data_IF_757275061071
#
_entry.id   IF_757275061071
#
_cell.length_a   1.000
_cell.length_b   1.000
_cell.length_c   1.000
_cell.angle_alpha   90.00
_cell.angle_beta   90.00
_cell.angle_gamma   90.00
#
_symmetry.space_group_name_H-M   'P 1'
#
loop_
_entity.id
_entity.type
_entity.pdbx_description
1 polymer ?
#
# COMPACT_ATOMS: atom_id res chain seq x y z
N UNK A 1 3.39 -20.35 0.00
CA UNK A 1 3.44 -19.92 -1.64
C UNK A 1 2.72 -18.63 -1.68
N UNK A 2 3.38 -17.52 -2.31
CA UNK A 2 3.10 -16.44 -3.15
C UNK A 2 2.16 -16.83 -4.25
N UNK A 3 2.78 -17.12 -5.08
CA UNK A 3 1.70 -17.49 -6.28
C UNK A 3 1.43 -18.62 -6.79
N UNK A 4 0.62 -19.39 -7.21
CA UNK A 4 0.16 -20.38 -7.96
C UNK A 4 -1.18 -20.38 -8.66
N UNK A 5 -1.45 -19.86 -9.95
CA UNK A 5 -2.58 -19.22 -10.73
C UNK A 5 -2.36 -20.18 -11.93
N UNK A 6 -3.67 -20.30 -12.29
CA UNK A 6 -3.44 -20.12 -14.24
C UNK A 6 -3.96 -19.22 -14.67
N UNK A 7 -3.48 -18.55 -16.02
CA UNK A 7 -3.40 -17.84 -16.69
C UNK A 7 -3.70 -17.73 -17.82
N UNK A 8 -5.18 -17.45 -18.52
CA UNK A 8 -5.80 -17.67 -19.98
C UNK A 8 -5.54 -16.22 -20.16
N UNK A 9 -5.21 -15.67 -21.52
CA UNK A 9 -5.43 -15.03 -22.76
C UNK A 9 -6.14 -15.13 -23.50
N UNK A 10 -7.12 -13.91 -24.45
CA UNK A 10 -8.25 -14.18 -24.90
C UNK A 10 -8.18 -12.86 -25.85
N UNK A 11 -8.67 -12.59 -26.98
CA UNK A 11 -8.79 -11.29 -27.79
C UNK A 11 -7.39 -10.92 -28.12
N UNK A 12 -6.65 -11.65 -28.76
CA UNK A 12 -5.10 -11.46 -29.00
C UNK A 12 -4.27 -10.81 -28.11
N UNK A 13 -4.37 -10.98 -26.47
CA UNK A 13 -3.96 -10.83 -25.46
C UNK A 13 -4.63 -9.61 -24.56
N UNK A 14 -5.30 -8.69 -25.05
CA UNK A 14 -5.84 -7.66 -24.70
C UNK A 14 -6.91 -7.94 -23.55
N UNK A 15 -7.54 -9.11 -23.30
CA UNK A 15 -8.21 -9.94 -22.48
C UNK A 15 -7.14 -10.87 -21.79
N UNK A 16 -7.77 -10.84 -20.22
CA UNK A 16 -6.66 -12.23 -18.97
C UNK A 16 -7.55 -12.48 -18.51
N UNK A 17 -7.68 -13.77 -18.11
CA UNK A 17 -8.62 -14.16 -16.75
C UNK A 17 -7.51 -15.01 -16.20
N UNK A 18 -7.38 -14.98 -14.82
CA UNK A 18 -6.55 -15.28 -13.90
C UNK A 18 -7.33 -16.06 -12.70
N UNK A 19 -7.23 -17.56 -12.44
CA UNK A 19 -7.70 -18.07 -11.21
C UNK A 19 -6.68 -18.49 -10.26
N UNK A 20 -6.84 -18.74 -9.12
CA UNK A 20 -5.48 -19.48 -8.54
C UNK A 20 -5.29 -18.70 -6.70
N UNK A 21 -4.17 -19.25 -6.28
CA UNK A 21 -3.72 -18.36 -5.15
C UNK A 21 -2.80 -17.49 -5.36
N UNK A 22 -3.16 -16.24 -5.40
CA UNK A 22 -2.24 -14.76 -5.98
C UNK A 22 -2.93 -14.10 -4.57
N UNK A 23 -1.92 -12.79 -4.73
CA UNK A 23 -2.16 -11.61 -3.72
C UNK A 23 -2.78 -10.81 -4.52
N UNK A 24 -3.71 -10.19 -3.86
CA UNK A 24 -4.56 -8.71 -4.72
C UNK A 24 -3.90 -7.43 -5.35
N UNK A 25 -2.59 -7.66 -4.18
CA UNK A 25 -1.69 -6.26 -3.80
C UNK A 25 -0.80 -6.23 -5.42
N UNK A 26 -0.66 -7.59 -5.79
CA UNK A 26 0.35 -7.61 -7.09
C UNK A 26 -0.47 -7.10 -8.51
N UNK A 27 -1.53 -6.68 -8.41
CA UNK A 27 -3.14 -6.08 -9.38
C UNK A 27 -3.29 -4.63 -9.02
N UNK A 28 -3.83 -4.40 -7.63
CA UNK A 28 -4.16 -3.25 -7.12
C UNK A 28 -3.67 -3.00 -6.22
N UNK A 29 -3.78 -1.59 -6.23
CA UNK A 29 -2.97 -0.61 -5.31
C UNK A 29 -1.83 -0.49 -5.34
N UNK A 30 -1.07 -0.53 -6.36
CA UNK A 30 -0.07 -0.90 -6.31
C UNK A 30 1.32 0.23 -5.91
N UNK A 31 2.10 0.08 -5.09
CA UNK A 31 2.88 1.61 -4.62
C UNK A 31 3.55 2.40 -5.21
N UNK A 32 3.63 3.23 -4.93
CA UNK A 32 3.93 4.40 -5.95
C UNK A 32 5.40 5.41 -5.10
N UNK A 33 5.90 4.74 -4.72
CA UNK A 33 6.58 5.29 -3.92
C UNK A 33 7.70 4.01 -3.84
N UNK A 34 9.05 4.29 -3.49
CA UNK A 34 10.36 3.19 -3.60
C UNK A 34 10.67 3.09 -2.36
N UNK A 35 10.15 3.30 -0.93
CA UNK A 35 10.33 2.45 -0.07
C UNK A 35 9.00 1.05 0.25
N UNK A 36 9.12 0.47 0.29
CA UNK A 36 8.25 -0.61 0.43
C UNK A 36 7.56 -0.84 1.86
N UNK A 37 7.95 -0.55 3.18
CA UNK A 37 7.27 -0.66 4.17
C UNK A 37 6.91 1.02 4.39
N UNK A 38 6.64 1.84 3.48
CA UNK A 38 6.55 2.87 3.85
C UNK A 38 4.79 3.21 3.29
N UNK A 39 5.32 2.69 1.86
CA UNK A 39 3.88 2.97 0.93
C UNK A 39 2.79 2.42 0.65
N UNK A 40 2.31 1.67 1.75
CA UNK A 40 1.15 1.26 1.88
C UNK A 40 0.24 2.00 2.21
N UNK A 41 -1.43 1.94 2.27
CA UNK A 41 -2.27 2.28 2.51
C UNK A 41 -2.98 1.47 3.72
N UNK A 42 -3.16 2.16 4.79
CA UNK A 42 -3.45 1.18 5.80
C UNK A 42 -5.02 0.54 5.85
N UNK A 43 -5.37 1.70 5.03
CA UNK A 43 -7.18 1.27 4.41
C UNK A 43 -7.37 0.02 3.66
N UNK A 44 -6.21 0.00 2.40
CA UNK A 44 -6.54 -0.86 1.67
C UNK A 44 -6.16 -2.17 2.33
N UNK A 45 -5.19 -2.43 3.37
CA UNK A 45 -4.56 -3.43 4.37
C UNK A 45 -6.28 -3.87 4.98
N UNK A 46 -6.33 -3.13 6.11
CA UNK A 46 -7.42 -3.85 7.13
C UNK A 46 -9.04 -3.60 6.68
N UNK A 47 -9.24 -2.70 6.00
CA UNK A 47 -10.59 -2.43 4.96
C UNK A 47 -10.84 -3.20 4.25
N UNK A 48 -9.67 -2.36 3.04
CA UNK A 48 -9.77 -3.77 2.07
C UNK A 48 -9.21 -4.67 2.02
N UNK A 49 -8.81 -5.33 3.26
CA UNK A 49 -8.28 -6.70 3.12
C UNK A 49 -7.12 -7.37 2.49
N UNK A 50 -6.52 -6.17 1.25
CA UNK A 50 -5.31 -6.46 0.33
C UNK A 50 -4.22 -6.49 1.21
N UNK A 51 -3.37 -7.74 2.10
CA UNK A 51 -2.46 -7.68 2.68
C UNK A 51 -1.59 -8.40 1.90
N UNK A 52 -0.23 -7.29 2.18
CA UNK A 52 1.09 -7.44 1.45
C UNK A 52 1.33 -9.04 0.92
N UNK A 53 1.53 -9.93 2.06
CA UNK A 53 2.41 -10.97 2.50
C UNK A 53 1.52 -12.29 2.09
N UNK A 54 0.35 -12.28 1.98
CA UNK A 54 -0.66 -13.31 2.03
C UNK A 54 -1.20 -13.68 0.47
N UNK A 55 -1.19 -14.91 -0.01
CA UNK A 55 -1.62 -14.75 -1.37
C UNK A 55 -3.12 -15.80 -0.49
N UNK A 56 -4.15 -15.19 -1.75
CA UNK A 56 -5.51 -15.86 -1.02
C UNK A 56 -6.22 -16.53 -2.23
N UNK A 57 -7.12 -17.39 -2.31
CA UNK A 57 -8.02 -17.77 -3.34
C UNK A 57 -8.47 -16.83 -4.00
N UNK A 58 -8.63 -16.68 -5.54
CA UNK A 58 -9.25 -15.84 -6.42
C UNK A 58 -9.31 -15.52 -7.54
N UNK A 59 -10.48 -15.07 -8.15
CA UNK A 59 -10.23 -14.84 -9.99
C UNK A 59 -9.63 -13.05 -10.14
N UNK A 60 -9.78 -13.53 -10.69
CA UNK A 60 -9.11 -11.69 -11.92
C UNK A 60 -9.97 -11.70 -13.14
N UNK A 61 -10.18 -10.97 -13.30
CA UNK A 61 -10.43 -10.30 -15.21
C UNK A 61 -9.58 -8.66 -15.52
N UNK A 62 -8.95 -8.40 -16.76
CA UNK A 62 -8.41 -7.79 -17.15
C UNK A 62 -8.80 -7.75 -18.73
N UNK A 63 -9.13 -6.35 -18.48
CA UNK A 63 -9.43 -5.91 -20.08
C UNK A 63 -7.82 -4.43 -20.62
N UNK A 64 -7.32 -4.37 -21.48
CA UNK A 64 -6.53 -3.44 -22.32
C UNK A 64 -7.58 -3.01 -23.20
N UNK A 65 -8.18 -2.03 -23.33
CA UNK A 65 -8.68 -0.62 -23.62
C UNK A 65 -7.71 -0.58 -24.84
N UNK A 66 -6.86 0.25 -24.47
CA UNK A 66 -5.64 1.07 -25.38
C UNK A 66 -4.34 0.00 -24.88
N UNK A 67 -3.24 0.91 -25.16
CA UNK A 67 -1.84 0.45 -24.68
C UNK A 67 -1.64 0.41 -23.56
N UNK A 68 -2.03 1.94 -23.26
CA UNK A 68 -2.25 2.79 -21.75
C UNK A 68 -3.02 2.16 -20.75
N UNK A 69 -4.63 1.69 -21.53
CA UNK A 69 -5.82 1.84 -20.51
C UNK A 69 -6.29 0.54 -20.32
N UNK A 70 -5.64 0.15 -19.31
CA UNK A 70 -6.59 -1.67 -18.81
C UNK A 70 -7.61 -0.67 -17.19
N UNK A 71 -8.81 -1.78 -17.51
CA UNK A 71 -9.26 -2.13 -16.23
C UNK A 71 -9.42 -3.36 -16.10
N UNK A 72 -9.90 -3.59 -14.80
CA UNK A 72 -9.91 -5.35 -14.23
C UNK A 72 -10.49 -4.95 -12.89
N UNK A 73 -11.28 -6.37 -12.72
CA UNK A 73 -11.55 -6.69 -11.65
C UNK A 73 -11.19 -8.08 -11.22
N UNK A 74 -11.71 -8.18 -9.49
CA UNK A 74 -11.71 -9.18 -9.15
C UNK A 74 -11.91 -9.46 -7.66
N UNK A 75 -11.97 -11.02 -7.52
CA UNK A 75 -12.53 -11.06 -6.05
C UNK A 75 -11.46 -12.02 -5.35
N UNK A 76 -11.55 -12.06 -3.90
CA UNK A 76 -10.04 -12.72 -3.42
C UNK A 76 -11.42 -13.48 -1.91
N UNK A 77 -11.31 -14.55 -1.83
CA UNK A 77 -11.29 -14.86 -0.55
C UNK A 77 -10.41 -13.93 0.54
N UNK A 78 -10.87 -13.30 1.72
CA UNK A 78 -10.02 -13.16 3.08
C UNK A 78 -9.91 -14.03 3.84
N UNK A 79 -8.92 -14.00 3.78
CA UNK A 79 -8.02 -14.64 5.23
C UNK A 79 -8.08 -14.01 6.31
N UNK A 80 -9.03 -13.38 7.39
CA UNK A 80 -8.99 -12.98 8.49
C UNK A 80 -7.95 -13.68 9.97
N UNK A 81 -7.22 -14.93 9.57
CA UNK A 81 -5.86 -15.68 10.56
C UNK A 81 -4.72 -15.05 9.89
N UNK A 82 -4.24 -14.45 9.79
CA UNK A 82 -3.19 -13.74 9.56
C UNK A 82 -2.42 -13.21 10.38
N UNK A 83 -1.53 -13.45 11.37
CA UNK A 83 -0.07 -13.91 10.57
C UNK A 83 -0.28 -15.73 10.49
N UNK A 84 -1.20 -16.37 11.45
CA UNK A 84 -1.28 -17.28 11.72
C UNK A 84 -1.51 -18.18 10.79
N UNK A 85 -1.93 -17.55 9.69
CA UNK A 85 -2.24 -18.54 8.46
C UNK A 85 -0.81 -18.91 7.78
N UNK A 86 -0.75 -20.31 6.84
CA UNK A 86 0.35 -20.82 6.36
C UNK A 86 0.08 -20.55 5.03
N UNK A 87 1.32 -20.34 4.44
CA UNK A 87 1.37 -20.78 2.71
C UNK A 87 1.10 -21.13 2.23
N UNK A 88 0.56 -22.98 2.66
CA UNK A 88 0.11 -23.74 2.64
C UNK A 88 -1.50 -24.24 2.76
N UNK A 89 -2.01 -23.44 3.25
CA UNK A 89 -3.32 -23.89 3.50
C UNK A 89 -4.15 -23.83 2.80
N UNK A 90 -4.72 -24.83 2.45
CA UNK A 90 -5.74 -25.03 1.35
C UNK A 90 -6.77 -24.23 2.09
N UNK A 91 -7.66 -24.61 3.13
CA UNK A 91 -8.87 -23.91 4.17
C UNK A 91 -8.41 -22.80 4.88
N UNK A 92 -8.87 -21.69 4.25
CA UNK A 92 -9.29 -20.69 5.62
C UNK A 92 -9.82 -21.09 6.77
N UNK A 93 -9.06 -20.74 7.90
CA UNK A 93 -10.04 -20.90 8.89
C UNK A 93 -10.12 -20.02 9.93
N UNK A 94 -11.87 -19.56 10.18
CA UNK A 94 -12.36 -18.28 10.34
C UNK A 94 -13.33 -17.88 9.96
N UNK A 95 -13.82 -17.12 9.91
CA UNK A 95 -14.88 -16.10 9.29
C UNK A 95 -14.64 -15.93 8.34
N UNK A 96 -15.37 -16.38 6.75
CA UNK A 96 -15.02 -16.55 5.60
C UNK A 96 -15.47 -15.18 5.32
N UNK A 97 -14.01 -14.32 4.66
CA UNK A 97 -15.06 -12.87 3.94
C UNK A 97 -14.48 -13.24 2.48
N UNK A 98 -15.19 -12.19 1.74
CA UNK A 98 -14.45 -11.93 0.23
C UNK A 98 -14.20 -10.28 0.16
N UNK A 99 -12.84 -9.82 -0.80
CA UNK A 99 -12.07 -8.85 -0.86
C UNK A 99 -12.92 -8.56 -2.47
N UNK A 100 -13.74 -7.68 -2.87
CA UNK A 100 -13.95 -7.48 -4.18
C UNK A 100 -13.48 -6.41 -4.71
N UNK A 101 -12.61 -6.29 -5.81
CA UNK A 101 -11.56 -5.15 -6.33
C UNK A 101 -11.93 -4.61 -7.98
N UNK A 102 -12.32 -2.99 -8.24
CA UNK A 102 -12.16 -3.09 -9.11
C UNK A 102 -11.25 -2.02 -9.48
N UNK A 103 -10.49 -1.29 -10.74
CA UNK A 103 -9.61 -0.97 -10.98
C UNK A 103 -9.44 -0.20 -12.34
N UNK A 104 -9.59 1.30 -12.56
CA UNK A 104 -9.38 1.15 -13.63
C UNK A 104 -7.36 2.08 -13.58
N UNK A 105 -6.33 1.56 -14.94
CA UNK A 105 -4.92 2.13 -14.67
C UNK A 105 -4.85 2.67 -15.98
N UNK A 106 -4.00 3.79 -16.16
CA UNK A 106 -3.53 4.45 -17.10
C UNK A 106 -1.85 4.27 -16.78
N UNK A 107 -1.22 3.43 -17.61
CA UNK A 107 0.26 3.23 -17.40
C UNK A 107 0.90 3.89 -18.70
N UNK A 108 1.76 4.72 -19.50
CA UNK A 108 2.61 4.74 -20.29
C UNK A 108 3.87 3.65 -20.09
N UNK A 109 4.62 3.75 -20.97
CA UNK A 109 5.74 2.74 -21.76
C UNK A 109 7.20 3.58 -21.49
N UNK A 110 7.71 3.87 -20.26
CA UNK A 110 8.73 4.76 -19.70
C UNK A 110 9.87 4.80 -20.91
N UNK A 111 9.88 4.01 -21.61
CA UNK A 111 10.64 3.84 -23.22
C UNK A 111 10.31 4.43 -24.31
N UNK A 112 9.14 4.87 -24.36
CA UNK A 112 8.57 6.03 -25.60
C UNK A 112 7.95 6.71 -24.96
N UNK A 113 7.46 7.37 -23.11
CA UNK A 113 7.66 8.48 -22.65
C UNK A 113 8.32 8.88 -21.93
N UNK A 114 8.78 10.14 -22.25
CA UNK A 114 9.58 11.03 -21.60
C UNK A 114 8.83 11.42 -20.02
N UNK A 115 7.86 11.70 -20.14
CA UNK A 115 7.11 11.73 -19.14
C UNK A 115 6.55 10.79 -18.31
N UNK A 116 7.01 9.37 -18.10
CA UNK A 116 6.05 8.24 -17.72
C UNK A 116 5.12 8.31 -16.83
N UNK A 117 3.82 7.62 -17.11
CA UNK A 117 3.02 8.04 -16.03
C UNK A 117 2.01 6.36 -15.31
N UNK A 118 1.71 6.75 -14.27
CA UNK A 118 1.38 5.42 -13.89
C UNK A 118 0.40 6.03 -12.74
N UNK A 119 -0.76 6.21 -13.22
CA UNK A 119 -2.26 6.20 -11.93
C UNK A 119 -3.36 4.61 -12.32
N UNK A 120 -3.52 5.02 -10.88
CA UNK A 120 -4.94 3.75 -10.60
C UNK A 120 -5.98 4.55 -9.85
N UNK A 121 -7.04 4.24 -9.94
CA UNK A 121 -8.16 4.50 -9.53
C UNK A 121 -9.01 2.70 -9.02
N UNK A 122 -8.91 2.93 -7.86
CA UNK A 122 -9.58 1.42 -7.52
C UNK A 122 -10.50 1.80 -6.15
N UNK A 123 -11.68 0.87 -6.48
CA UNK A 123 -12.52 0.77 -6.00
C UNK A 123 -12.78 -0.56 -4.86
N UNK A 124 -12.81 -0.68 -3.55
CA UNK A 124 -12.94 -1.92 -3.23
C UNK A 124 -14.11 -1.69 -2.70
N UNK A 125 -14.44 -3.30 -2.34
CA UNK A 125 -15.72 -3.70 -1.15
C UNK A 125 -15.08 -5.12 -0.70
N UNK A 126 -15.30 -5.25 0.70
CA UNK A 126 -14.65 -6.44 1.24
C UNK A 126 -15.80 -6.94 2.38
N UNK A 127 -16.23 -7.86 2.87
CA UNK A 127 -17.52 -8.36 2.92
C UNK A 127 -17.54 -8.83 4.65
N UNK A 128 -15.84 -8.83 5.11
CA UNK A 128 -15.79 -8.91 6.87
C UNK A 128 -16.49 -8.69 7.58
N UNK A 129 -17.44 -9.37 8.52
CA UNK A 129 -17.91 -8.81 9.91
C UNK A 129 -16.86 -9.00 10.66
N UNK A 130 -17.16 -7.77 11.39
CA UNK A 130 -15.97 -7.39 12.34
C UNK A 130 -16.57 -7.17 13.96
N UNK A 131 -16.15 -7.59 14.95
CA UNK A 131 -17.04 -7.11 15.77
C UNK A 131 -16.31 -6.06 16.67
N UNK A 132 -15.28 -5.58 16.31
CA UNK A 132 -14.40 -4.54 16.77
C UNK A 132 -13.61 -4.26 15.85
N UNK A 133 -13.28 -2.63 15.60
CA UNK A 133 -12.35 -1.88 15.08
C UNK A 133 -11.22 -2.54 15.47
N UNK A 134 -9.83 -2.57 14.59
CA UNK A 134 -8.10 -2.93 14.80
C UNK A 134 -7.96 -2.94 16.21
N UNK A 135 -8.38 -2.41 17.30
CA UNK A 135 -8.82 -2.40 18.89
C UNK A 135 -9.79 -2.85 19.24
N UNK A 136 -9.23 -3.59 19.71
CA UNK A 136 -10.73 -4.80 20.67
C UNK A 136 -11.18 -3.93 22.02
N UNK A 137 -11.43 -2.98 21.93
CA UNK A 137 -11.74 -2.19 23.73
C UNK A 137 -12.88 -2.37 24.25
N UNK A 138 -13.41 -2.29 25.65
CA UNK A 138 -13.87 -2.54 26.25
C UNK A 138 -15.73 -1.87 26.22
N UNK A 139 -15.54 -0.79 25.14
CA UNK A 139 -17.00 -0.15 24.58
C UNK A 139 -16.89 -0.12 22.99
N UNK A 140 -17.70 -0.71 22.36
CA UNK A 140 -18.94 -0.84 21.50
C UNK A 140 -18.87 -1.86 21.06
N UNK A 141 -20.06 -2.83 21.09
CA UNK A 141 -20.66 -4.55 20.53
C UNK A 141 -21.42 -3.67 19.30
N UNK A 142 -20.98 -4.25 18.21
CA UNK A 142 -22.31 -4.04 17.20
C UNK A 142 -21.77 -4.93 15.97
N UNK A 143 -21.99 -5.35 15.94
CA UNK A 143 -21.84 -6.32 14.17
C UNK A 143 -21.50 -5.60 12.90
N UNK A 144 -20.25 -4.85 12.69
CA UNK A 144 -20.36 -4.04 11.63
C UNK A 144 -20.20 -5.13 10.56
N UNK A 145 -20.40 -4.74 8.97
CA UNK A 145 -20.62 -5.50 7.81
C UNK A 145 -19.86 -5.09 6.93
N UNK A 146 -18.75 -5.38 5.97
CA UNK A 146 -18.34 -5.22 5.33
C UNK A 146 -17.71 -3.41 5.30
N UNK A 147 -17.01 -3.39 4.58
CA UNK A 147 -16.36 -2.14 4.15
C UNK A 147 -16.49 -1.81 2.94
N UNK A 148 -16.55 -0.61 2.36
CA UNK A 148 -15.73 -0.38 0.94
C UNK A 148 -15.41 0.95 0.96
N UNK A 149 -14.55 1.47 -0.55
CA UNK A 149 -13.91 2.52 -0.20
C UNK A 149 -13.36 2.27 -1.56
N UNK A 150 -12.61 3.69 -1.67
CA UNK A 150 -11.97 4.21 -2.72
C UNK A 150 -10.67 4.36 -2.51
N UNK A 151 -9.35 3.86 -3.68
CA UNK A 151 -7.97 4.31 -3.64
C UNK A 151 -7.45 5.24 -4.86
N UNK A 152 -6.99 6.34 -4.84
CA UNK A 152 -6.44 6.61 -6.11
C UNK A 152 -4.44 6.92 -5.89
N UNK A 153 -3.94 6.11 -6.82
CA UNK A 153 -2.19 6.51 -6.74
C UNK A 153 -2.13 7.35 -8.27
N UNK A 154 -0.42 7.32 -8.06
CA UNK A 154 -0.05 7.44 -8.92
C UNK A 154 1.45 8.17 -8.84
N UNK A 155 2.41 8.53 -10.09
CA UNK A 155 3.28 8.37 -10.39
C UNK A 155 3.50 9.02 -11.85
N UNK A 156 4.43 10.02 -11.53
CA UNK A 156 4.42 11.08 -13.01
C UNK A 156 6.07 11.66 -13.32
N UNK A 157 6.94 11.60 -14.05
CA UNK A 157 8.08 11.96 -14.36
C UNK A 157 7.53 13.54 -14.85
N UNK A 158 8.07 14.64 -13.92
CA UNK A 158 7.64 16.11 -14.47
C UNK A 158 8.97 16.61 -15.15
N UNK A 159 9.95 16.42 -14.77
CA UNK A 159 11.34 16.76 -15.32
C UNK A 159 12.33 15.91 -15.81
N UNK A 160 13.21 16.07 -16.83
CA UNK A 160 13.94 15.17 -16.93
C UNK A 160 14.99 15.67 -18.13
N UNK A 161 15.84 16.60 -17.51
CA UNK A 161 16.64 17.59 -18.58
C UNK A 161 16.90 17.12 -20.11
N UNK A 162 17.93 15.85 -19.93
CA UNK A 162 18.23 15.30 -20.27
C UNK A 162 17.58 14.13 -21.63
N UNK A 163 16.55 14.69 -21.93
CA UNK A 163 16.19 14.50 -23.19
C UNK A 163 15.75 13.05 -23.67
N UNK A 164 16.30 12.51 -23.46
CA UNK A 164 16.34 11.08 -23.81
C UNK A 164 15.23 10.01 -24.11
N UNK A 165 14.81 9.01 -24.75
CA UNK A 165 13.86 8.34 -24.93
C UNK A 165 14.24 6.85 -25.38
N UNK A 166 14.25 5.88 -25.31
CA UNK A 166 14.97 4.50 -25.49
C UNK A 166 16.15 4.30 -25.45
N UNK A 167 17.04 3.80 -24.27
CA UNK A 167 18.06 3.33 -24.02
C UNK A 167 19.20 4.09 -23.92
N UNK A 168 19.24 4.93 -23.38
CA UNK A 168 20.35 6.23 -22.41
C UNK A 168 20.21 5.44 -20.95
N UNK A 169 20.60 4.50 -20.44
CA UNK A 169 20.36 3.90 -18.77
C UNK A 169 21.00 5.58 -17.94
N UNK A 170 20.37 5.79 -16.80
CA UNK A 170 20.69 6.66 -16.20
C UNK A 170 20.72 7.80 -16.62
N UNK A 171 19.83 8.95 -17.00
CA UNK A 171 19.93 10.17 -16.56
C UNK A 171 19.06 11.17 -15.42
N UNK A 172 18.94 12.01 -15.45
CA UNK A 172 18.70 12.28 -14.20
C UNK A 172 16.99 12.95 -14.33
N UNK A 173 16.27 12.28 -13.35
CA UNK A 173 14.65 12.66 -13.58
C UNK A 173 14.06 13.03 -12.11
N UNK A 174 13.00 13.75 -12.39
CA UNK A 174 12.10 13.98 -10.98
C UNK A 174 11.22 13.77 -11.70
N UNK A 175 10.37 13.00 -10.55
CA UNK A 175 9.13 12.04 -10.37
C UNK A 175 8.18 12.70 -9.17
N UNK A 176 6.59 13.44 -9.46
CA UNK A 176 5.86 13.31 -8.62
C UNK A 176 5.25 11.78 -8.10
N UNK A 177 4.70 11.77 -7.43
CA UNK A 177 3.87 10.80 -6.90
C UNK A 177 3.00 10.92 -5.53
N UNK A 178 2.11 10.30 -5.41
CA UNK A 178 1.23 10.00 -4.22
C UNK A 178 -0.04 9.65 -4.70
N UNK A 179 -0.41 8.76 -3.29
CA UNK A 179 -1.56 7.86 -3.24
C UNK A 179 -3.01 9.26 -1.92
N UNK A 180 -3.99 8.30 -2.21
CA UNK A 180 -5.53 9.01 -1.12
C UNK A 180 -5.62 7.21 -1.24
N UNK A 181 -6.42 7.49 0.26
CA UNK A 181 -7.62 6.23 0.24
C UNK A 181 -8.64 6.32 1.33
N UNK A 182 -9.79 6.47 0.81
CA UNK A 182 -10.62 6.85 2.09
C UNK A 182 -12.09 5.55 2.23
N UNK A 183 -11.85 5.09 2.94
CA UNK A 183 -13.22 4.33 3.46
C UNK A 183 -14.88 5.31 3.68
N UNK A 184 -15.93 4.54 2.74
CA UNK A 184 -17.05 5.49 2.73
C UNK A 184 -17.39 4.87 4.47
N UNK A 185 -17.40 4.17 5.38
CA UNK A 185 -17.90 3.73 6.06
C UNK A 185 -16.96 4.28 7.50
N UNK A 186 -18.06 4.66 8.46
CA UNK A 186 -17.31 5.09 9.72
C UNK A 186 -16.91 4.29 10.64
N UNK A 187 -17.34 2.62 10.63
CA UNK A 187 -17.20 1.85 11.09
C UNK A 187 -16.51 0.53 10.26
N UNK A 188 -15.19 0.63 10.20
CA UNK A 188 -14.68 -0.04 9.09
C UNK A 188 -13.26 -0.63 9.91
N UNK A 189 -12.69 -1.64 9.52
CA UNK A 189 -11.92 -2.84 10.17
C UNK A 189 -10.91 -1.57 10.54
N UNK A 190 -10.11 -0.41 9.47
CA UNK A 190 -9.02 -0.01 9.71
C UNK A 190 -9.27 1.11 10.63
N UNK A 191 -10.46 1.35 10.84
CA UNK A 191 -10.78 2.58 12.36
C UNK A 191 -10.11 3.65 11.53
N UNK A 192 -9.80 3.98 9.66
CA UNK A 192 -9.23 5.31 9.82
C UNK A 192 -10.71 5.37 8.27
N UNK A 193 -10.38 6.84 8.16
CA UNK A 193 -11.48 8.04 7.44
C UNK A 193 -11.01 7.88 6.18
N UNK A 194 -9.34 8.14 6.11
CA UNK A 194 -8.26 8.38 4.75
C UNK A 194 -6.88 8.05 5.30
N UNK A 195 -6.64 7.77 4.46
CA UNK A 195 -4.89 8.20 4.31
C UNK A 195 -4.21 8.69 3.27
N UNK A 196 -3.44 9.28 3.15
CA UNK A 196 -2.89 9.83 1.62
C UNK A 196 -0.96 9.98 2.15
N UNK A 197 -0.44 10.24 0.86
CA UNK A 197 0.91 10.35 0.47
C UNK A 197 1.04 11.38 -0.53
N UNK A 198 1.88 12.17 -0.61
CA UNK A 198 2.63 13.22 -1.49
C UNK A 198 3.94 13.34 -1.27
N UNK A 199 4.58 13.14 -2.65
CA UNK A 199 6.37 13.15 -3.05
C UNK A 199 6.56 13.28 -3.80
N UNK A 200 8.07 13.75 -3.97
CA UNK A 200 8.87 13.86 -5.20
C UNK A 200 10.06 12.22 -4.82
N UNK A 201 10.71 11.78 -5.98
CA UNK A 201 12.01 10.96 -6.35
C UNK A 201 12.64 11.95 -7.17
N UNK A 202 13.80 12.00 -7.01
CA UNK A 202 15.20 12.33 -7.67
C UNK A 202 15.77 11.16 -7.83
N UNK A 203 15.59 11.02 -9.06
CA UNK A 203 16.74 9.45 -9.48
C UNK A 203 17.67 10.27 -10.35
N UNK A 204 19.09 9.42 -10.40
CA UNK A 204 20.34 10.01 -10.22
C UNK A 204 20.75 11.11 -10.44
N UNK A 205 20.55 11.74 -9.58
CA UNK A 205 21.07 12.75 -8.50
C UNK A 205 22.71 12.90 -8.88
N UNK A 206 23.16 12.21 -8.35
CA UNK A 206 24.90 12.36 -9.18
C UNK A 206 25.00 10.86 -10.13
N UNK A 207 25.85 11.94 -10.92
CA UNK A 207 25.94 11.15 -12.44
C UNK A 207 26.82 9.38 -12.26
N UNK A 208 27.88 9.70 -11.18
CA UNK A 208 28.28 8.35 -10.74
C UNK A 208 27.29 7.42 -10.22
N UNK A 209 25.99 7.45 -9.80
CA UNK A 209 24.97 6.50 -9.15
C UNK A 209 23.79 6.87 -9.73
N UNK A 210 23.44 6.73 -11.45
CA UNK A 210 22.40 7.06 -12.31
C UNK A 210 21.15 6.08 -11.87
N UNK A 211 21.28 5.08 -11.50
CA UNK A 211 20.36 4.30 -10.74
C UNK A 211 19.69 4.37 -8.92
N UNK A 212 20.39 5.35 -8.20
CA UNK A 212 20.12 5.88 -7.15
C UNK A 212 18.76 6.72 -7.08
N UNK A 213 18.38 6.76 -6.03
CA UNK A 213 16.91 7.37 -5.72
C UNK A 213 16.96 8.00 -4.50
N UNK A 214 16.50 9.54 -4.39
CA UNK A 214 16.17 10.21 -3.11
C UNK A 214 14.39 10.60 -3.14
N UNK A 215 14.17 10.21 -2.05
CA UNK A 215 12.85 10.62 -2.55
C UNK A 215 12.39 11.98 -1.03
N UNK A 216 11.23 12.54 -1.12
CA UNK A 216 11.02 13.32 0.14
C UNK A 216 9.55 13.23 -0.20
N UNK A 217 8.46 12.78 1.50
CA UNK A 217 7.03 12.91 0.98
C UNK A 217 6.58 13.50 2.39
N UNK A 218 5.18 13.68 2.30
CA UNK A 218 4.68 14.07 3.44
C UNK A 218 3.00 13.16 3.21
N UNK A 219 2.89 12.06 4.60
CA UNK A 219 2.46 11.56 4.96
C UNK A 219 0.65 12.09 5.80
N UNK A 220 -0.65 11.57 5.56
CA UNK A 220 -1.46 11.66 6.52
C UNK A 220 -2.46 10.95 6.57
N UNK A 221 -2.49 10.42 7.75
CA UNK A 221 -3.95 9.50 8.23
C UNK A 221 -5.01 10.58 9.40
N UNK A 222 -6.13 9.97 9.04
CA UNK A 222 -7.14 10.21 9.81
C UNK A 222 -8.14 9.34 10.30
N UNK A 223 -8.23 8.98 11.50
CA UNK A 223 -8.93 8.50 12.67
C UNK A 223 -10.62 7.83 11.63
N UNK A 224 -11.57 7.50 11.60
CA UNK A 224 -12.83 7.78 11.97
C UNK A 224 -13.48 8.40 13.13
N UNK A 225 -14.59 9.00 13.32
CA UNK A 225 -14.97 9.66 14.14
C UNK A 225 -15.16 8.62 16.12
N UNK A 226 -15.65 6.84 15.45
CA UNK A 226 -16.02 6.00 15.99
C UNK A 226 -14.65 5.75 16.62
N UNK A 227 -13.63 5.83 15.95
CA UNK A 227 -12.11 5.20 16.30
C UNK A 227 -11.53 6.43 17.11
N UNK A 228 -11.86 7.44 16.93
CA UNK A 228 -11.46 8.47 18.09
C UNK A 228 -11.52 8.67 18.72
N UNK A 229 -13.69 8.34 19.40
CA UNK A 229 -14.12 8.03 20.26
C UNK A 229 -13.24 6.95 21.22
N UNK A 230 -13.51 6.07 20.69
CA UNK A 230 -13.18 4.98 21.02
C UNK A 230 -11.09 5.11 21.88
N UNK A 231 -10.73 5.77 20.92
CA UNK A 231 -9.46 6.51 21.66
C UNK A 231 -9.63 6.77 23.00
N UNK A 232 -10.40 7.62 23.00
CA UNK A 232 -10.44 8.80 23.75
C UNK A 232 -11.41 7.92 24.99
N UNK A 233 -12.46 6.84 25.46
CA UNK A 233 -13.03 6.31 26.10
C UNK A 233 -11.96 5.26 26.89
N UNK A 234 -11.50 4.30 25.59
CA UNK A 234 -10.52 3.61 26.18
C UNK A 234 -9.33 4.33 27.04
N UNK A 235 -8.50 5.14 26.90
CA UNK A 235 -7.62 5.98 27.83
C UNK A 235 -8.38 6.58 29.12
N UNK A 236 -9.18 7.00 28.80
CA UNK A 236 -10.00 7.68 30.32
C UNK A 236 -10.32 6.10 31.06
N UNK A 237 -11.25 4.80 30.86
CA UNK A 237 -11.17 3.87 31.36
C UNK A 237 -9.43 3.14 32.14
N UNK A 238 -8.79 3.26 31.07
CA UNK A 238 -7.97 2.72 32.07
C UNK A 238 -6.99 3.72 32.82
N UNK A 239 -7.63 4.72 33.29
CA UNK A 239 -6.87 5.82 34.28
C UNK A 239 -5.96 6.73 33.78
N UNK A 240 -6.32 6.88 32.46
CA UNK A 240 -5.48 8.29 31.68
C UNK A 240 -6.61 9.55 32.00
N UNK A 241 -5.78 10.71 31.82
CA UNK A 241 -5.97 12.04 31.98
C UNK A 241 -6.86 12.14 30.89
N UNK A 242 -7.12 11.98 30.31
CA UNK A 242 -7.93 12.22 28.77
C UNK A 242 -7.06 12.28 27.98
N UNK A 243 -7.88 11.55 26.67
CA UNK A 243 -6.74 11.93 25.28
C UNK A 243 -8.05 12.96 24.68
N UNK A 244 -6.88 13.89 23.96
CA UNK A 244 -6.72 15.24 23.13
C UNK A 244 -6.58 15.09 22.00
N UNK A 245 -6.00 13.92 21.75
CA UNK A 245 -4.74 14.25 20.28
C UNK A 245 -6.21 14.22 19.71
N UNK A 246 -6.12 15.07 18.02
CA UNK A 246 -6.64 15.16 16.83
C UNK A 246 -7.03 14.03 16.33
N UNK A 247 -8.03 13.94 15.40
CA UNK A 247 -8.04 12.51 14.30
C UNK A 247 -6.78 12.08 13.46
N UNK A 248 -6.28 13.71 13.18
CA UNK A 248 -5.04 13.98 12.30
C UNK A 248 -3.79 13.22 12.21
N UNK A 249 -3.49 12.78 11.81
CA UNK A 249 -1.70 12.53 12.11
C UNK A 249 -0.65 12.66 11.10
N UNK A 250 0.64 13.76 10.79
CA UNK A 250 1.27 13.75 9.26
C UNK A 250 2.73 13.17 10.13
N UNK A 251 3.48 12.66 8.94
CA UNK A 251 3.95 12.33 8.53
C UNK A 251 5.03 12.95 7.53
N UNK A 252 6.62 13.39 7.70
CA UNK A 252 7.70 14.06 7.07
C UNK A 252 8.67 13.07 7.09
N UNK A 253 8.77 12.37 5.45
CA UNK A 253 9.79 11.32 5.24
C UNK A 253 10.56 11.71 4.36
N UNK A 254 12.64 11.67 4.38
CA UNK A 254 12.96 11.37 3.66
C UNK A 254 13.86 10.20 3.59
N UNK A 255 14.21 10.00 2.07
CA UNK A 255 14.53 8.08 2.16
C UNK A 255 15.28 8.32 0.55
N UNK A 256 16.10 7.11 0.65
CA UNK A 256 17.19 6.82 -0.66
C UNK A 256 16.77 5.50 -1.13
N UNK A 257 17.33 5.47 -1.99
CA UNK A 257 17.68 3.84 -2.38
C UNK A 257 19.40 3.37 -3.27
N UNK A 258 20.10 3.60 -2.46
CA UNK A 258 21.59 3.21 -3.04
C UNK A 258 21.39 1.99 -3.34
N UNK A 259 21.92 1.74 -4.56
CA UNK A 259 22.40 0.42 -5.36
C UNK A 259 24.04 0.28 -4.61
N UNK A 260 23.97 -0.50 -4.19
CA UNK A 260 25.49 -1.12 -3.67
C UNK A 260 26.17 -2.04 -4.76
N UNK A 261 25.16 -2.92 -5.25
CA UNK A 261 25.66 -4.32 -6.09
C UNK A 261 24.44 -4.57 -7.03
N UNK A 262 24.15 -4.92 -8.07
CA UNK A 262 23.03 -5.39 -8.45
C UNK A 262 22.07 -6.53 -8.01
N UNK A 263 22.33 -6.62 -6.73
CA UNK A 263 22.56 -7.74 -6.36
C UNK A 263 21.73 -7.25 -4.80
N UNK A 264 22.24 -5.91 -4.28
CA UNK A 264 22.29 -5.28 -3.07
C UNK A 264 21.65 -3.71 -2.89
N UNK A 265 20.64 -3.52 -2.78
CA UNK A 265 19.95 -2.22 -2.05
C UNK A 265 20.03 -1.70 -0.61
N UNK A 266 20.14 -0.84 -0.21
CA UNK A 266 20.60 0.18 1.11
C UNK A 266 19.69 0.97 0.96
N UNK A 267 18.68 0.96 1.74
CA UNK A 267 17.92 2.04 1.68
C UNK A 267 17.43 2.88 3.40
N UNK A 268 18.51 3.98 3.25
CA UNK A 268 18.06 4.62 4.80
C UNK A 268 16.67 5.64 4.77
N UNK A 269 16.56 5.81 5.70
CA UNK A 269 15.17 6.47 5.82
C UNK A 269 15.41 7.40 7.25
N UNK A 270 14.76 8.78 7.36
CA UNK A 270 14.44 9.29 8.46
C UNK A 270 12.60 9.69 8.37
N UNK A 271 11.67 9.61 9.24
CA UNK A 271 10.62 9.87 9.24
C UNK A 271 10.27 10.99 11.13
N UNK A 272 9.82 11.92 10.30
CA UNK A 272 9.06 12.77 11.79
C UNK A 272 7.48 12.80 11.68
N UNK A 273 7.18 12.15 12.64
CA UNK A 273 5.48 12.34 12.91
C UNK A 273 5.26 13.65 13.69
N UNK A 274 4.29 14.01 13.62
CA UNK A 274 3.38 15.39 14.46
C UNK A 274 1.77 14.95 14.74
N UNK A 275 1.09 15.16 15.66
CA UNK A 275 -0.06 14.83 16.28
C UNK A 275 -0.37 13.68 16.36
N UNK A 276 0.78 12.81 16.53
CA UNK A 276 0.87 11.33 16.56
C UNK A 276 -0.16 10.55 17.96
N UNK A 277 -1.06 10.10 17.42
CA UNK A 277 -1.96 9.34 17.89
C UNK A 277 -1.82 8.01 18.43
N UNK A 278 -2.78 7.07 19.41
CA UNK A 278 -2.74 5.78 19.58
C UNK A 278 -3.31 4.68 19.32
N UNK A 279 -3.30 4.80 17.88
CA UNK A 279 -4.16 4.02 16.53
C UNK A 279 -3.52 2.82 16.72
N UNK A 280 -2.33 2.33 16.50
CA UNK A 280 -1.49 1.27 16.73
C UNK A 280 -1.63 0.81 17.94
N UNK A 281 -1.52 1.46 19.37
CA UNK A 281 -1.41 0.98 20.79
C UNK A 281 -2.46 2.04 21.43
N UNK A 282 -3.77 1.20 21.60
CA UNK A 282 -5.05 1.82 21.74
C UNK A 282 -5.14 1.71 23.33
N UNK A 283 -4.85 1.03 24.13
CA UNK A 283 -4.57 0.40 25.59
C UNK A 283 -3.71 0.89 26.06
N UNK A 284 -3.73 2.67 25.93
CA UNK A 284 -2.73 3.72 26.78
C UNK A 284 -3.34 4.38 27.76
N UNK A 285 -2.85 4.62 29.11
CA UNK A 285 -2.96 6.13 30.06
C UNK A 285 -2.21 7.13 29.26
N UNK A 286 -1.31 6.79 28.56
CA UNK A 286 0.09 7.79 28.19
C UNK A 286 -0.68 8.14 26.62
N UNK A 287 -0.92 9.58 26.41
CA UNK A 287 -0.78 10.77 24.81
C UNK A 287 0.20 10.60 24.55
N UNK A 288 0.75 9.91 23.27
CA UNK A 288 1.84 9.92 22.19
C UNK A 288 2.26 11.15 21.84
N UNK A 289 3.45 11.26 22.02
CA UNK A 289 4.42 12.41 21.79
C UNK A 289 4.97 12.21 20.08
N UNK A 290 5.01 13.28 19.39
CA UNK A 290 5.54 13.69 18.29
C UNK A 290 7.08 12.96 18.03
N UNK A 291 7.37 11.95 17.10
CA UNK A 291 8.47 11.37 17.38
C UNK A 291 9.08 11.30 15.80
N UNK A 292 10.58 11.42 16.24
CA UNK A 292 11.50 10.94 15.05
C UNK A 292 12.08 9.46 15.00
N UNK A 293 11.73 8.79 13.60
CA UNK A 293 12.64 7.88 13.47
C UNK A 293 13.58 7.67 12.53
N UNK A 294 14.23 7.11 12.33
CA UNK A 294 15.07 6.74 10.90
C UNK A 294 16.07 4.84 11.05
N UNK A 295 16.13 4.66 10.16
CA UNK A 295 16.40 3.39 10.21
C UNK A 295 17.22 2.94 8.78
N UNK A 296 18.09 2.06 8.34
CA UNK A 296 18.16 1.31 7.27
C UNK A 296 17.73 -0.02 7.01
N UNK A 297 16.56 -0.16 5.61
CA UNK A 297 16.46 -1.22 5.26
C UNK A 297 17.65 -1.83 4.54
N UNK A 298 17.85 -3.10 3.92
CA UNK A 298 18.63 -3.76 3.05
C UNK A 298 17.97 -4.53 2.62
N UNK A 299 18.13 -4.96 1.19
CA UNK A 299 17.53 -5.50 0.00
C UNK A 299 18.23 -6.22 -1.05
N UNK A 300 18.47 -7.97 -0.49
CA UNK A 300 19.73 -8.44 -0.54
C UNK A 300 18.54 -9.83 -2.00
N UNK A 301 19.06 -9.52 -2.97
CA UNK A 301 18.47 -10.21 -4.15
C UNK A 301 19.25 -11.53 -4.53
N UNK A 302 18.86 -12.98 -3.76
CA UNK A 302 19.54 -14.01 -3.84
C UNK A 302 19.61 -14.83 -5.15
N UNK A 303 18.42 -14.60 -5.92
CA UNK A 303 18.45 -15.25 -6.69
C UNK A 303 19.40 -14.45 -8.22
N UNK A 304 19.42 -13.29 -8.39
CA UNK A 304 20.48 -12.55 -8.95
C UNK A 304 21.56 -13.25 -8.48
N UNK A 305 22.06 -12.81 -7.27
CA UNK A 305 23.76 -13.43 -6.41
C UNK A 305 24.15 -15.12 -7.12
N UNK A 306 22.58 -15.77 -7.10
CA UNK A 306 22.84 -16.89 -7.65
C UNK A 306 23.12 -17.40 -9.14
N UNK A 307 22.67 -16.31 -9.63
CA UNK A 307 22.04 -16.25 -11.50
C UNK A 307 20.86 -17.07 -11.47
N UNK A 308 19.95 -17.60 -10.99
CA UNK A 308 18.86 -17.76 -11.03
C UNK A 308 17.47 -17.06 -12.13
N UNK A 309 17.57 -15.53 -11.76
CA UNK A 309 17.04 -14.66 -12.42
C UNK A 309 17.51 -14.51 -14.02
N UNK A 310 16.75 -15.00 -15.14
CA UNK A 310 17.25 -14.83 -16.35
C UNK A 310 18.04 -13.07 -16.46
N UNK A 311 18.29 -12.82 -17.72
CA UNK A 311 19.24 -11.32 -17.82
C UNK A 311 17.76 -10.58 -18.43
#
# INVERSE_FOLDING_TARGET
>A
MTLFTWEQKFLEGRGTVEFGKSNPRDFFGVPVCELPFGCFSPILQYAGQINPVIANWGVRAAYKFTSEITAQVGVWRSDANYPYSTGWTASEQGPQSNTYLANVTYRTDPQQDRYAKNYELLFFYNTASHKDFNSPGPILSGPYKGSSGIYVGGKQVVWHPDGDIAGTPGPFSLSVFGNFASSFSQHNAAGLESTGTLGLTAKGLLKSRPYDTVSARVSYTRNTASEQNFLEQTNLALGGTGYNVGRNEYAVQVDANIIVTPSVIVSPYIVRTFNTNSWLMPYTTTKPRNGIAYGILATILFDKMLGLSGN
#
